data_IF_346604632631
#
_entry.id   IF_346604632631
#
_cell.length_a   1.000
_cell.length_b   1.000
_cell.length_c   1.000
_cell.angle_alpha   90.00
_cell.angle_beta   90.00
_cell.angle_gamma   90.00
#
_symmetry.space_group_name_H-M   'P 1'
#
loop_
_entity.id
_entity.type
_entity.pdbx_description
1 polymer ?
#
# COMPACT_ATOMS: atom_id res chain seq x y z
N UNK A 1 5.58 -45.61 -16.35
CA UNK A 1 4.25 -44.59 -16.52
C UNK A 1 4.33 -43.47 -15.22
N UNK A 2 5.42 -42.67 -15.43
CA UNK A 2 5.62 -41.42 -14.67
C UNK A 2 4.91 -41.07 -13.81
N UNK A 3 4.23 -41.16 -12.69
CA UNK A 3 3.36 -40.37 -11.98
C UNK A 3 3.86 -38.64 -11.58
N UNK A 4 3.22 -37.95 -12.02
CA UNK A 4 3.35 -36.32 -12.56
C UNK A 4 2.57 -36.64 -10.70
N UNK A 5 3.76 -35.83 -9.98
CA UNK A 5 3.22 -35.18 -8.96
C UNK A 5 2.84 -33.86 -9.01
N UNK A 6 1.22 -33.94 -8.91
CA UNK A 6 1.01 -32.34 -8.71
C UNK A 6 1.59 -31.45 -7.30
N UNK A 7 2.35 -30.50 -7.82
CA UNK A 7 2.89 -29.96 -6.64
C UNK A 7 1.72 -29.13 -5.86
N UNK A 8 1.07 -29.37 -5.01
CA UNK A 8 0.58 -28.72 -4.08
C UNK A 8 1.03 -27.59 -2.97
N UNK A 9 0.44 -26.31 -4.02
CA UNK A 9 0.48 -24.87 -3.38
C UNK A 9 0.57 -25.04 -1.80
N UNK A 10 1.44 -25.19 -0.39
CA UNK A 10 1.45 -25.21 0.64
C UNK A 10 0.50 -23.30 0.72
N UNK A 11 -0.43 -23.98 1.93
CA UNK A 11 -1.48 -22.83 1.94
C UNK A 11 -0.84 -22.11 3.52
N UNK A 12 -0.31 -21.64 3.53
CA UNK A 12 0.07 -20.54 4.58
C UNK A 12 -0.97 -19.96 5.27
N UNK A 13 -1.33 -20.63 6.27
CA UNK A 13 -2.35 -20.12 7.07
C UNK A 13 -2.23 -18.97 8.00
N UNK A 14 -0.82 -18.47 8.08
CA UNK A 14 -0.87 -17.52 9.37
C UNK A 14 -0.42 -16.13 8.39
N UNK A 15 -1.47 -15.98 7.20
CA UNK A 15 -1.41 -14.75 6.57
C UNK A 15 -2.50 -14.36 7.23
N UNK A 16 -2.34 -12.47 7.57
CA UNK A 16 -2.77 -11.89 8.34
C UNK A 16 -4.17 -11.27 7.93
N UNK A 17 -5.35 -11.81 8.31
CA UNK A 17 -6.30 -11.06 7.42
C UNK A 17 -6.74 -9.48 7.81
N UNK A 18 -6.76 -8.49 6.80
CA UNK A 18 -7.43 -7.40 7.24
C UNK A 18 -8.66 -6.74 6.04
N UNK A 19 -9.53 -6.08 6.94
CA UNK A 19 -10.86 -5.70 6.09
C UNK A 19 -10.59 -4.68 4.57
N UNK A 20 -9.24 -4.40 4.59
CA UNK A 20 -8.88 -3.35 3.28
C UNK A 20 -7.17 -3.61 3.16
N UNK A 21 -6.35 -3.51 2.25
CA UNK A 21 -5.47 -3.11 1.81
C UNK A 21 -5.17 -2.74 1.24
N UNK A 22 -4.11 -1.34 1.44
CA UNK A 22 -3.97 0.16 0.86
C UNK A 22 -2.32 0.16 -0.11
N UNK A 23 -1.96 -0.05 -0.80
CA UNK A 23 -0.76 0.09 -1.53
C UNK A 23 -0.76 1.65 -2.15
N UNK A 24 0.22 2.40 -1.54
CA UNK A 24 0.98 3.39 -1.91
C UNK A 24 0.48 4.35 -0.75
N UNK A 25 1.61 5.54 0.28
CA UNK A 25 1.35 6.11 0.90
C UNK A 25 1.68 7.40 0.11
N UNK A 26 0.76 7.90 -0.79
CA UNK A 26 0.76 9.17 -1.10
C UNK A 26 -0.99 9.97 -0.48
N UNK A 27 -1.22 10.95 -0.94
CA UNK A 27 -1.85 11.63 -0.21
C UNK A 27 -3.35 11.19 -0.13
N UNK A 28 -3.55 10.48 -0.57
CA UNK A 28 -4.90 9.76 -0.88
C UNK A 28 -4.57 8.16 -0.34
N UNK A 29 -3.62 7.84 -0.09
CA UNK A 29 -3.46 6.14 0.81
C UNK A 29 -3.53 6.68 2.03
N UNK A 30 -2.98 7.78 2.50
CA UNK A 30 -2.60 8.17 4.07
C UNK A 30 -4.05 8.69 4.37
N UNK A 31 -5.10 9.40 3.49
CA UNK A 31 -6.44 9.61 4.01
C UNK A 31 -7.28 8.87 4.25
N UNK A 32 -6.77 7.81 3.30
CA UNK A 32 -7.85 6.42 3.33
C UNK A 32 -7.86 5.51 4.68
N UNK A 33 -6.34 5.27 4.87
CA UNK A 33 -5.48 4.56 5.86
C UNK A 33 -6.36 5.45 7.32
N UNK A 34 -6.34 6.86 7.27
CA UNK A 34 -6.90 7.21 8.19
C UNK A 34 -8.16 7.75 8.72
N UNK A 35 -9.16 7.70 7.26
CA UNK A 35 -10.70 7.35 7.43
C UNK A 35 -11.64 6.13 8.03
N UNK A 36 -10.62 4.73 7.17
CA UNK A 36 -11.18 3.67 7.78
C UNK A 36 -10.30 3.32 9.26
N UNK A 37 -9.32 3.77 9.77
CA UNK A 37 -9.48 3.47 11.29
C UNK A 37 -9.99 4.02 12.18
N UNK A 38 -10.82 5.47 11.71
CA UNK A 38 -12.09 5.99 12.26
C UNK A 38 -13.11 5.25 12.26
N UNK A 39 -13.25 4.40 10.87
CA UNK A 39 -14.63 3.93 11.22
C UNK A 39 -14.36 2.50 11.59
N UNK A 40 -13.31 2.13 12.12
CA UNK A 40 -13.13 0.87 12.75
C UNK A 40 -12.53 -0.46 11.92
N UNK A 41 -12.15 -0.07 10.76
CA UNK A 41 -11.81 -1.64 9.95
C UNK A 41 -10.15 -1.75 10.78
N UNK A 42 -9.92 -3.06 10.34
CA UNK A 42 -8.39 -3.66 10.75
C UNK A 42 -8.12 -3.22 8.81
N UNK A 43 -7.47 -2.26 9.01
CA UNK A 43 -6.43 -1.79 7.74
C UNK A 43 -4.83 -1.72 7.80
N UNK A 44 -4.40 -2.29 6.62
CA UNK A 44 -2.83 -2.02 6.56
C UNK A 44 -2.52 -1.00 5.51
N UNK A 45 -1.57 -0.33 5.12
CA UNK A 45 -0.83 0.68 4.00
C UNK A 45 0.42 0.19 3.81
N UNK A 46 0.55 -0.59 2.17
CA UNK A 46 2.31 -0.89 1.77
C UNK A 46 2.50 0.13 1.18
N UNK A 47 3.94 0.78 1.13
CA UNK A 47 3.86 1.93 0.41
C UNK A 47 5.52 0.94 -0.32
N UNK A 48 6.40 1.18 -1.27
CA UNK A 48 7.42 0.83 -2.14
C UNK A 48 8.73 1.57 -1.48
N UNK A 49 8.44 3.11 -1.27
CA UNK A 49 9.18 3.93 -0.72
C UNK A 49 9.49 3.77 0.26
N UNK A 50 10.73 4.08 1.34
CA UNK A 50 11.28 4.14 2.23
C UNK A 50 10.26 5.01 3.34
N UNK A 51 9.54 5.96 2.89
CA UNK A 51 8.87 6.92 3.99
C UNK A 51 7.71 7.27 2.69
N UNK A 52 7.04 8.01 3.48
CA UNK A 52 5.42 8.10 2.69
C UNK A 52 5.66 10.13 2.28
N UNK A 53 5.00 9.97 1.08
CA UNK A 53 4.76 11.30 -0.10
C UNK A 53 4.26 10.82 -1.01
N UNK A 54 4.38 9.88 -1.88
CA UNK A 54 4.08 9.55 -2.91
C UNK A 54 4.87 9.59 -4.26
N UNK A 55 4.27 10.79 -4.98
CA UNK A 55 4.85 11.23 -5.98
C UNK A 55 5.48 12.24 -5.21
N UNK A 56 5.46 12.99 -4.34
CA UNK A 56 6.32 14.13 -3.81
C UNK A 56 7.71 13.56 -3.23
N UNK A 57 7.98 12.16 -2.88
CA UNK A 57 9.03 11.29 -2.34
C UNK A 57 9.97 10.73 -3.83
N UNK A 58 9.26 10.47 -4.24
CA UNK A 58 10.00 9.66 -5.81
C UNK A 58 10.23 10.69 -6.55
N UNK A 59 9.95 12.17 -6.77
CA UNK A 59 10.06 12.59 -7.85
C UNK A 59 10.71 14.62 -7.36
N UNK A 60 11.66 14.44 -7.21
CA UNK A 60 12.14 15.92 -5.99
C UNK A 60 13.56 16.07 -7.33
N UNK A 61 12.86 16.41 -8.26
CA UNK A 61 14.43 17.11 -9.41
C UNK A 61 14.24 18.68 -9.19
N UNK A 62 15.32 19.10 -9.57
CA UNK A 62 15.19 20.59 -9.86
C UNK A 62 14.26 21.81 -9.91
N UNK A 63 13.69 22.33 -9.29
CA UNK A 63 12.34 22.90 -9.78
C UNK A 63 11.14 22.06 -9.94
N UNK A 64 11.08 21.27 -9.08
CA UNK A 64 9.83 19.94 -8.48
C UNK A 64 9.21 21.29 -7.71
N UNK A 65 7.43 21.76 -8.13
CA UNK A 65 6.96 22.59 -7.12
C UNK A 65 5.37 21.74 -7.35
N UNK A 66 4.01 22.57 -6.91
CA UNK A 66 2.95 22.22 -6.94
C UNK A 66 2.73 23.98 -8.08
N UNK A 67 1.44 23.12 -9.13
CA UNK A 67 1.23 24.93 -9.43
C UNK A 67 0.12 25.29 -9.22
N UNK A 68 -0.91 24.25 -8.02
CA UNK A 68 -1.82 25.22 -6.87
C UNK A 68 -1.40 25.63 -5.82
N UNK A 69 -2.54 27.22 -6.67
CA UNK A 69 -1.82 28.59 -6.45
C UNK A 69 -1.69 28.62 -4.63
N UNK A 70 -2.52 27.67 -3.76
CA UNK A 70 -2.92 27.63 -2.45
C UNK A 70 -2.55 26.02 -1.99
N UNK A 71 -2.05 25.87 -0.52
CA UNK A 71 -2.69 25.07 -0.04
C UNK A 71 -4.01 24.27 -0.17
#
# INVERSE_FOLDING_TARGET
MSSVQSSQTQKNDDAEVFDALIVGAGFNGIYQLHRLRQEGFKVRLFEAGADMGGIWYWNCYPGARVDSHIP
#
